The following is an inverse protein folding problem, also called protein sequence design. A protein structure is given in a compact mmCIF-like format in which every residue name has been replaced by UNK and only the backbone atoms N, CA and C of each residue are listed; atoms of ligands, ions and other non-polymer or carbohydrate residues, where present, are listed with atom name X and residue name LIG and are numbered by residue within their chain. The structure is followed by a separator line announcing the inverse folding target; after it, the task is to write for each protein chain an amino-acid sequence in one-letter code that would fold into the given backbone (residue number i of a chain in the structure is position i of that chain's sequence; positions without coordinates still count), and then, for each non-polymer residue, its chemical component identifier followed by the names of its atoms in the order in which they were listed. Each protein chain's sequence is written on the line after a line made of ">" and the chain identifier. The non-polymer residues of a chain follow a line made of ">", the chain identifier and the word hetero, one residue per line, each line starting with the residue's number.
data_IF_614655441465
#
_entry.id   IF_614655441465
#
_cell.length_a   1.000
_cell.length_b   1.000
_cell.length_c   1.000
_cell.angle_alpha   90.00
_cell.angle_beta   90.00
_cell.angle_gamma   90.00
#
_symmetry.space_group_name_H-M   'P 1'
#
loop_
_entity.id
_entity.type
_entity.pdbx_description
1 polymer ?
#
# COMPACT_ATOMS: atom_id res chain seq x y z
N UNK A 1 -17.44 -21.49 1.80
CA UNK A 1 -15.91 -22.61 1.49
C UNK A 1 -15.65 -22.88 0.35
N UNK A 2 -14.48 -22.44 -0.04
CA UNK A 2 -13.83 -22.14 -1.40
C UNK A 2 -12.88 -23.57 -1.24
N UNK A 3 -12.68 -24.72 -2.15
CA UNK A 3 -11.94 -25.87 -1.76
C UNK A 3 -10.37 -25.34 -2.53
N UNK A 4 -9.60 -25.68 -1.87
CA UNK A 4 -8.23 -25.40 -2.38
C UNK A 4 -7.50 -26.89 -2.81
N UNK A 5 -6.52 -26.74 -4.11
CA UNK A 5 -5.96 -27.40 -5.15
C UNK A 5 -4.26 -27.70 -3.93
N UNK A 6 -4.51 -29.04 -3.55
CA UNK A 6 -3.04 -29.80 -2.87
C UNK A 6 -1.91 -29.55 -4.02
N UNK A 7 -1.13 -29.17 -3.61
CA UNK A 7 0.21 -29.15 -5.11
C UNK A 7 1.28 -30.13 -3.86
N UNK A 8 1.86 -30.61 -5.07
CA UNK A 8 3.44 -31.13 -4.68
C UNK A 8 4.54 -29.88 -4.44
N UNK A 9 5.64 -30.89 -4.01
CA UNK A 9 6.52 -29.92 -3.64
C UNK A 9 7.09 -29.33 -4.60
N UNK A 10 7.17 -29.45 -5.83
CA UNK A 10 7.71 -28.87 -7.05
C UNK A 10 6.99 -27.70 -7.58
N UNK A 11 5.61 -28.39 -6.86
CA UNK A 11 4.25 -26.78 -7.36
C UNK A 11 4.70 -25.90 -6.60
N UNK A 12 4.51 -26.21 -5.61
CA UNK A 12 4.74 -25.24 -4.08
C UNK A 12 5.70 -24.41 -4.65
N UNK A 13 7.39 -25.19 -4.41
CA UNK A 13 8.20 -24.03 -4.82
C UNK A 13 8.07 -23.43 -5.91
N UNK A 14 7.63 -23.52 -7.30
CA UNK A 14 7.41 -22.60 -8.33
C UNK A 14 6.33 -21.95 -8.03
N UNK A 15 5.28 -21.83 -7.10
CA UNK A 15 4.31 -21.17 -6.95
C UNK A 15 4.65 -20.28 -6.11
N UNK A 16 5.31 -20.27 -5.15
CA UNK A 16 5.62 -19.31 -4.29
C UNK A 16 6.79 -18.58 -4.96
N UNK A 17 8.02 -19.07 -5.91
CA UNK A 17 8.61 -18.17 -6.39
C UNK A 17 7.79 -16.93 -7.22
N UNK A 18 6.77 -17.64 -8.00
CA UNK A 18 5.98 -16.66 -8.64
C UNK A 18 4.92 -16.09 -8.21
N UNK A 19 4.82 -15.93 -6.75
CA UNK A 19 4.10 -15.10 -6.20
C UNK A 19 5.14 -13.76 -5.22
N UNK A 20 6.46 -14.65 -5.43
CA UNK A 20 7.04 -13.64 -4.53
C UNK A 20 8.15 -12.69 -5.35
N UNK A 21 8.89 -13.97 -6.23
CA UNK A 21 9.73 -12.81 -7.31
C UNK A 21 8.88 -12.45 -9.05
N UNK A 22 8.19 -13.24 -9.07
CA UNK A 22 7.58 -13.02 -9.81
C UNK A 22 6.92 -12.29 -10.95
N UNK A 23 5.95 -11.52 -11.75
CA UNK A 23 5.92 -10.37 -12.35
C UNK A 23 4.86 -9.33 -11.13
N UNK A 24 3.92 -10.02 -10.31
CA UNK A 24 3.14 -9.65 -9.34
C UNK A 24 4.22 -9.24 -7.69
N UNK A 25 5.27 -9.56 -7.83
CA UNK A 25 6.38 -9.53 -7.11
C UNK A 25 6.09 -8.49 -6.09
N UNK A 26 5.54 -8.42 -5.06
CA UNK A 26 5.84 -7.50 -4.15
C UNK A 26 6.72 -7.70 -2.74
N UNK A 27 7.76 -8.91 -2.71
CA UNK A 27 8.35 -8.89 -1.88
C UNK A 27 7.79 -9.03 -0.35
N UNK A 28 6.04 -9.61 0.09
CA UNK A 28 5.44 -9.53 0.61
C UNK A 28 6.09 -10.53 2.15
N UNK A 29 5.89 -9.85 3.25
CA UNK A 29 6.13 -10.18 4.55
C UNK A 29 5.24 -11.88 4.51
N UNK A 30 5.82 -12.97 5.10
CA UNK A 30 5.63 -13.98 5.41
C UNK A 30 3.98 -14.04 5.35
N UNK A 31 3.41 -13.87 6.26
CA UNK A 31 1.67 -14.03 7.03
C UNK A 31 1.18 -13.50 5.56
N UNK A 32 1.21 -12.03 4.66
CA UNK A 32 0.74 -11.47 3.62
C UNK A 32 0.79 -12.74 2.59
N UNK A 33 1.68 -13.20 2.42
CA UNK A 33 2.87 -14.42 1.10
C UNK A 33 1.42 -15.44 1.30
N UNK A 34 1.99 -16.35 2.31
CA UNK A 34 0.29 -16.99 2.74
C UNK A 34 -0.38 -16.76 2.58
N UNK A 35 -1.35 -15.74 2.69
CA UNK A 35 -2.61 -15.19 2.42
C UNK A 35 -3.07 -14.88 1.17
N UNK A 36 -1.99 -14.65 -0.06
CA UNK A 36 -1.57 -14.77 -1.41
C UNK A 36 -2.02 -15.81 -1.68
N UNK A 37 -1.09 -16.92 -1.06
CA UNK A 37 -1.37 -18.59 -1.75
C UNK A 37 -2.59 -19.09 -1.84
N UNK A 38 -3.12 -19.17 -0.24
CA UNK A 38 -5.08 -19.78 -0.49
C UNK A 38 -5.28 -18.60 -0.71
N UNK A 39 -5.61 -17.53 -1.04
CA UNK A 39 -6.91 -16.76 -1.65
C UNK A 39 -6.36 -17.37 -3.42
N UNK A 40 -5.53 -17.36 -3.72
CA UNK A 40 -4.94 -18.18 -5.35
C UNK A 40 -5.62 -19.34 -5.08
N UNK A 41 -5.79 -20.39 -4.39
CA UNK A 41 -6.58 -21.54 -4.11
C UNK A 41 -5.55 -22.85 -4.19
N UNK A 42 -4.08 -22.38 -3.72
CA UNK A 42 -3.43 -23.28 -3.09
C UNK A 42 -2.78 -23.61 -2.16
N UNK A 43 -2.85 -25.37 -1.57
CA UNK A 43 -2.65 -25.62 -0.06
C UNK A 43 -1.19 -26.45 -0.61
N UNK A 44 -0.37 -26.50 0.71
CA UNK A 44 0.30 -28.21 1.07
C UNK A 44 0.79 -27.58 2.35
N UNK A 45 0.90 -29.02 2.93
CA UNK A 45 1.23 -29.34 4.39
C UNK A 45 2.31 -28.09 5.15
N UNK A 46 2.83 -28.10 4.68
CA UNK A 46 4.39 -27.38 5.42
C UNK A 46 4.52 -26.11 4.79
N UNK A 47 3.31 -25.16 3.86
CA UNK A 47 3.36 -23.45 3.62
C UNK A 47 3.61 -22.88 4.18
N UNK A 48 3.55 -22.46 5.40
CA UNK A 48 3.72 -21.82 6.55
C UNK A 48 5.29 -21.46 6.55
N UNK A 49 5.83 -22.91 6.73
CA UNK A 49 7.11 -23.20 7.35
C UNK A 49 8.10 -22.67 5.84
N UNK A 50 7.53 -23.00 4.50
CA UNK A 50 8.36 -22.74 3.12
C UNK A 50 8.35 -21.45 3.04
N UNK A 51 7.38 -20.46 3.35
CA UNK A 51 7.04 -19.51 3.15
C UNK A 51 8.16 -18.96 4.02
N UNK A 52 8.04 -18.89 5.35
CA UNK A 52 9.17 -18.61 6.55
C UNK A 52 10.26 -18.20 5.79
N UNK A 53 10.77 -19.49 5.15
CA UNK A 53 12.20 -20.06 5.24
C UNK A 53 12.38 -19.01 3.47
N UNK A 54 11.55 -18.86 2.78
CA UNK A 54 11.57 -18.39 1.74
C UNK A 54 12.07 -16.94 1.74
N UNK A 55 11.19 -16.12 3.04
CA UNK A 55 11.50 -14.88 3.24
C UNK A 55 12.26 -14.72 3.92
N UNK A 56 13.06 -15.35 4.53
CA UNK A 56 14.16 -15.06 5.67
C UNK A 56 15.53 -15.30 4.19
N UNK A 57 15.74 -16.19 3.37
CA UNK A 57 16.69 -16.22 2.43
C UNK A 57 16.52 -15.45 1.45
N UNK A 58 15.89 -14.70 1.33
CA UNK A 58 15.22 -13.62 -0.28
C UNK A 58 16.57 -12.31 0.74
N UNK A 59 17.24 -11.88 -0.14
CA UNK A 59 18.14 -11.18 -0.32
C UNK A 59 17.47 -9.62 -0.37
N UNK A 60 16.51 -9.78 -1.47
CA UNK A 60 16.23 -8.31 -1.42
C UNK A 60 15.18 -8.11 -0.24
N UNK A 61 14.30 -9.17 0.10
CA UNK A 61 13.72 -8.74 1.64
C UNK A 61 14.54 -8.26 2.62
N UNK A 62 15.78 -8.64 2.90
CA UNK A 62 16.79 -8.77 4.09
C UNK A 62 16.80 -7.08 3.76
N UNK A 63 17.23 -6.81 2.71
CA UNK A 63 17.95 -5.64 2.44
C UNK A 63 17.33 -4.41 2.89
N UNK A 64 15.92 -4.53 2.13
CA UNK A 64 15.20 -3.48 2.57
C UNK A 64 14.12 -3.53 3.51
N UNK A 65 14.23 -4.43 5.04
CA UNK A 65 13.73 -4.10 6.26
C UNK A 65 14.22 -3.13 6.57
N UNK A 66 12.19 -2.60 7.41
CA UNK A 66 12.44 -0.99 8.18
C UNK A 66 13.38 -1.25 9.79
N UNK A 67 13.64 -0.32 10.03
CA UNK A 67 14.86 0.03 11.49
C UNK A 67 13.41 0.42 12.56
N UNK A 68 12.40 0.54 13.15
CA UNK A 68 11.66 1.34 13.96
C UNK A 68 12.17 2.01 15.44
N UNK A 69 11.89 3.50 15.51
CA UNK A 69 12.24 4.16 16.16
C UNK A 69 11.23 4.41 17.11
N UNK A 70 12.11 4.85 18.81
CA UNK A 70 10.42 4.99 19.66
C UNK A 70 10.28 6.15 19.26
N UNK A 71 8.87 6.85 19.86
CA UNK A 71 8.05 7.39 19.29
C UNK A 71 8.23 8.04 20.67
N UNK A 72 7.70 9.73 20.63
CA UNK A 72 7.50 10.81 21.51
C UNK A 72 6.23 10.79 22.20
N UNK A 73 4.92 10.59 21.31
CA UNK A 73 3.75 10.82 21.16
C UNK A 73 2.65 10.10 20.89
N UNK A 74 1.36 9.92 22.12
CA UNK A 74 0.27 8.93 21.81
C UNK A 74 0.04 8.70 20.46
N UNK A 75 -0.58 7.85 19.56
CA UNK A 75 -0.70 7.04 18.51
C UNK A 75 -2.18 7.69 18.58
N UNK A 76 -2.67 8.36 17.61
CA UNK A 76 -3.65 9.02 16.91
C UNK A 76 -4.78 8.31 16.21
N UNK A 77 -5.93 7.02 16.46
CA UNK A 77 -6.12 6.02 15.53
C UNK A 77 -6.86 7.03 14.23
N UNK A 78 -6.99 7.40 12.81
CA UNK A 78 -7.35 8.29 12.05
C UNK A 78 -8.58 6.76 11.30
N UNK A 79 -10.07 6.54 11.28
CA UNK A 79 -10.72 5.98 10.82
C UNK A 79 -11.82 6.52 9.77
N UNK A 80 -11.78 5.56 8.39
CA UNK A 80 -12.48 6.60 7.14
C UNK A 80 -14.09 6.00 7.40
N UNK A 81 -15.07 6.38 7.24
CA UNK A 81 -16.80 6.23 7.58
C UNK A 81 -16.95 5.21 6.31
N UNK A 82 -16.54 5.32 5.26
CA UNK A 82 -16.78 4.32 4.47
C UNK A 82 -15.97 4.28 3.15
N UNK A 83 -15.97 3.17 1.94
CA UNK A 83 -14.92 3.23 0.91
C UNK A 83 -14.93 4.74 0.06
N UNK A 84 -13.42 5.42 -0.39
CA UNK A 84 -13.65 6.32 -0.77
C UNK A 84 -13.43 7.74 -0.49
N UNK A 85 -14.23 7.54 0.76
CA UNK A 85 -14.41 8.97 1.67
C UNK A 85 -13.33 9.57 2.34
N UNK A 86 -12.17 8.86 2.14
CA UNK A 86 -11.18 9.88 2.59
C UNK A 86 -9.92 9.16 2.34
N UNK A 87 -9.25 10.34 1.51
CA UNK A 87 -7.72 9.98 0.98
C UNK A 87 -6.61 10.91 1.47
N UNK A 88 -5.20 9.48 1.71
CA UNK A 88 -4.21 10.45 2.10
C UNK A 88 -3.42 10.51 0.27
N UNK A 89 -2.92 11.78 0.53
CA UNK A 89 -2.15 12.06 -0.95
C UNK A 89 -0.57 12.58 -0.28
N UNK A 90 0.00 12.12 -0.65
CA UNK A 90 1.55 12.54 -0.47
C UNK A 90 2.63 12.31 -1.86
N UNK A 91 3.92 12.68 -1.52
CA UNK A 91 5.11 12.53 -2.80
C UNK A 91 6.29 12.20 -2.76
N UNK A 92 6.46 11.00 -3.10
CA UNK A 92 8.12 10.70 -2.89
C UNK A 92 8.55 10.76 -4.26
N UNK A 93 10.09 11.01 -3.52
CA UNK A 93 11.08 11.65 -4.01
C UNK A 93 11.88 12.61 -3.81
N UNK A 94 12.70 12.82 -4.78
CA UNK A 94 13.02 12.33 -5.74
C UNK A 94 13.69 10.97 -6.39
N UNK A 95 13.17 10.26 -6.86
CA UNK A 95 13.69 9.24 -7.59
C UNK A 95 14.60 9.01 -8.09
N UNK A 96 15.11 7.86 -9.16
CA UNK A 96 15.84 7.76 -10.25
C UNK A 96 15.33 8.09 -11.40
N UNK A 97 16.05 9.14 -12.21
CA UNK A 97 15.49 9.22 -13.47
C UNK A 97 14.82 8.59 -14.07
N UNK A 98 13.85 8.67 -14.79
CA UNK A 98 13.13 7.73 -15.60
C UNK A 98 12.98 8.31 -16.64
N UNK A 99 12.82 7.58 -17.91
CA UNK A 99 12.11 8.42 -19.56
C UNK A 99 11.52 9.16 -19.16
N UNK A 100 11.45 10.63 -20.12
CA UNK A 100 10.53 11.81 -20.00
C UNK A 100 10.66 12.45 -18.75
N UNK A 101 12.71 12.51 -18.03
CA UNK A 101 12.85 13.02 -17.06
C UNK A 101 11.87 12.96 -15.70
N UNK A 102 11.07 11.96 -15.71
CA UNK A 102 9.94 11.51 -14.50
C UNK A 102 10.87 11.38 -13.40
N UNK A 103 10.60 11.38 -12.22
CA UNK A 103 11.72 11.17 -10.57
C UNK A 103 10.65 11.70 -9.52
N UNK A 104 9.57 11.69 -9.49
CA UNK A 104 8.63 11.92 -8.42
C UNK A 104 7.60 11.64 -8.80
N UNK A 105 6.63 10.42 -7.63
CA UNK A 105 5.84 9.67 -7.77
C UNK A 105 4.67 10.37 -6.67
N UNK A 106 3.45 10.98 -7.29
CA UNK A 106 2.67 11.26 -6.99
C UNK A 106 1.45 9.96 -6.00
N UNK A 107 1.09 10.42 -5.14
CA UNK A 107 0.10 8.59 -4.36
C UNK A 107 -1.02 9.42 -3.71
N UNK A 108 -1.70 8.97 -3.93
CA UNK A 108 -2.93 8.99 -3.16
C UNK A 108 -3.56 7.23 -2.58
N UNK A 109 -3.93 7.34 -1.37
CA UNK A 109 -4.30 6.32 -0.66
C UNK A 109 -5.65 6.41 0.03
N UNK A 110 -6.51 5.23 -0.52
CA UNK A 110 -8.00 5.10 0.71
C UNK A 110 -7.68 4.90 1.62
N UNK A 111 -8.38 4.98 2.26
CA UNK A 111 -8.47 4.88 3.97
C UNK A 111 -8.89 3.84 4.48
N UNK A 112 -9.86 3.82 3.60
CA UNK A 112 -11.34 2.66 4.35
C UNK A 112 -10.44 1.17 3.25
N UNK A 113 -10.42 0.75 2.48
CA UNK A 113 -9.92 0.04 1.82
C UNK A 113 -8.38 -0.44 1.28
N UNK A 114 -7.68 0.58 1.71
CA UNK A 114 -6.54 0.64 1.30
C UNK A 114 -5.92 0.59 -0.86
N UNK A 115 -6.75 0.99 -1.59
CA UNK A 115 -7.04 1.09 -2.37
C UNK A 115 -5.63 2.47 -2.83
N UNK A 116 -4.83 2.32 -3.70
CA UNK A 116 -3.76 2.81 -4.48
C UNK A 116 -4.08 3.43 -5.62
N UNK A 117 -3.74 4.64 -6.00
CA UNK A 117 -3.29 5.28 -7.32
C UNK A 117 -2.34 6.18 -6.53
N UNK A 118 -1.73 6.06 -8.72
CA UNK A 118 -0.48 7.08 -8.34
C UNK A 118 0.00 7.09 -9.57
N UNK A 119 0.86 8.35 -9.64
CA UNK A 119 1.05 9.05 -11.26
C UNK A 119 2.28 9.65 -11.32
N UNK A 120 3.73 8.80 -12.05
CA UNK A 120 4.93 9.56 -12.11
C UNK A 120 5.07 10.78 -12.62
N UNK A 121 5.75 11.70 -12.32
CA UNK A 121 5.75 13.07 -12.48
C UNK A 121 7.50 13.78 -12.39
N UNK A 122 7.71 14.77 -13.82
CA UNK A 122 8.59 15.08 -13.98
C UNK A 122 8.58 16.07 -12.86
N UNK A 123 7.61 17.40 -13.31
CA UNK A 123 7.66 18.16 -12.34
C UNK A 123 6.51 18.46 -11.65
N UNK A 124 6.58 18.78 -9.99
CA UNK A 124 5.70 18.83 -8.87
C UNK A 124 4.60 20.56 -9.57
N UNK A 125 3.72 20.47 -9.42
CA UNK A 125 2.76 21.59 -9.79
C UNK A 125 1.62 21.40 -9.19
N UNK A 126 1.16 22.66 -8.75
CA UNK A 126 -0.41 22.34 -8.54
C UNK A 126 -1.56 21.92 -9.34
N UNK A 127 -1.17 22.27 -10.62
CA UNK A 127 -1.98 21.80 -11.70
C UNK A 127 -1.77 20.36 -11.89
N UNK A 128 -0.79 19.43 -11.67
CA UNK A 128 -0.83 18.46 -11.84
C UNK A 128 -1.48 17.66 -10.72
N UNK A 129 -1.19 17.96 -9.26
CA UNK A 129 -1.48 17.39 -8.28
C UNK A 129 -3.23 17.46 -8.60
N UNK A 130 -3.96 19.21 -8.98
CA UNK A 130 -5.50 18.95 -9.28
C UNK A 130 -5.68 18.03 -10.66
N UNK A 131 -5.17 18.01 -11.13
CA UNK A 131 -5.10 17.18 -12.34
C UNK A 131 -4.98 15.48 -12.09
N UNK A 132 -4.31 15.48 -11.13
CA UNK A 132 -4.11 14.04 -10.34
C UNK A 132 -5.40 13.89 -9.60
N UNK A 133 -6.14 14.31 -8.65
CA UNK A 133 -7.16 14.06 -8.09
C UNK A 133 -8.61 13.87 -8.61
N UNK A 134 -8.35 14.83 -10.06
CA UNK A 134 -9.41 15.00 -11.00
C UNK A 134 -9.94 13.73 -11.57
N UNK A 135 -8.97 13.32 -12.19
CA UNK A 135 -8.64 12.27 -12.32
C UNK A 135 -8.48 10.75 -11.99
N UNK A 136 -7.39 10.75 -11.12
CA UNK A 136 -7.43 9.38 -10.84
C UNK A 136 -7.85 9.05 -9.61
N UNK A 137 -8.53 9.92 -9.28
CA UNK A 137 -10.04 10.00 -7.45
C UNK A 137 -11.33 10.45 -8.06
N UNK A 138 -11.58 11.57 -8.43
CA UNK A 138 -13.27 11.97 -8.46
C UNK A 138 -13.72 11.01 -9.69
N UNK A 139 -13.20 10.83 -11.41
CA UNK A 139 -13.05 10.98 -11.95
C UNK A 139 -13.66 9.18 -12.29
N UNK A 140 -13.05 8.60 -11.23
CA UNK A 140 -13.00 7.36 -10.79
C UNK A 140 -13.92 6.22 -9.79
N UNK A 141 -14.11 7.49 -8.44
CA UNK A 141 -14.24 6.95 -7.10
C UNK A 141 -15.46 7.86 -6.70
N UNK A 142 -15.35 9.00 -7.26
CA UNK A 142 -16.54 10.02 -6.52
C UNK A 142 -16.02 11.42 -6.36
N UNK A 143 -16.20 12.19 -5.47
CA UNK A 143 -15.93 13.31 -4.78
C UNK A 143 -16.06 12.75 -3.22
N UNK A 144 -14.46 12.72 -2.93
CA UNK A 144 -14.06 11.95 -1.48
C UNK A 144 -14.16 13.40 -0.16
N UNK A 145 -15.01 12.99 0.96
CA UNK A 145 -15.27 13.74 2.19
C UNK A 145 -14.05 14.77 2.44
N UNK A 146 -13.03 14.01 2.40
CA UNK A 146 -11.80 14.59 3.20
C UNK A 146 -10.36 14.20 2.21
N UNK A 147 -9.36 14.96 2.19
CA UNK A 147 -8.17 15.02 1.70
C UNK A 147 -7.24 15.36 3.07
N UNK A 148 -6.35 14.31 2.92
CA UNK A 148 -5.49 14.42 3.93
C UNK A 148 -4.06 14.61 3.62
N UNK A 149 -3.34 16.01 3.38
CA UNK A 149 -2.29 16.27 3.16
C UNK A 149 -1.04 16.36 3.81
N UNK A 150 0.34 16.23 3.46
CA UNK A 150 1.18 16.75 4.56
C UNK A 150 1.39 18.31 4.43
N UNK A 151 2.07 19.56 4.49
CA UNK A 151 1.95 20.90 4.65
C UNK A 151 2.93 21.23 3.71
N UNK A 152 3.48 20.17 2.45
CA UNK A 152 4.30 21.38 1.55
C UNK A 152 3.29 22.11 0.98
N UNK A 153 3.92 23.01 0.34
CA UNK A 153 3.61 24.16 -0.24
C UNK A 153 2.87 23.80 -1.84
N UNK A 154 3.29 22.41 -2.46
CA UNK A 154 2.14 22.18 -3.34
C UNK A 154 1.26 21.65 -3.04
N UNK A 155 1.28 21.57 -1.76
CA UNK A 155 -0.61 21.03 -1.62
C UNK A 155 -1.51 22.44 -0.78
N UNK A 156 -0.05 22.85 -0.40
CA UNK A 156 -0.95 24.01 0.92
C UNK A 156 -0.67 25.70 0.30
N UNK A 157 -1.44 25.68 -1.14
CA UNK A 157 -1.66 26.70 -2.06
C UNK A 157 -3.16 27.17 -2.09
N UNK A 158 -3.91 28.51 -2.61
CA UNK A 158 -5.04 29.17 -2.65
C UNK A 158 -5.98 27.92 -3.72
N UNK A 159 -5.33 28.03 -4.84
CA UNK A 159 -5.92 27.66 -6.38
C UNK A 159 -6.26 26.69 -5.39
N UNK A 160 -5.50 25.13 -4.98
CA UNK A 160 -6.11 23.65 -4.84
C UNK A 160 -6.86 24.09 -3.74
N UNK A 161 -7.02 24.98 -2.22
CA UNK A 161 -7.87 25.01 -1.27
C UNK A 161 -9.32 25.56 -1.92
N UNK A 162 -9.36 26.19 -3.11
CA UNK A 162 -10.47 26.87 -3.99
C UNK A 162 -11.28 25.68 -4.77
N UNK A 163 -9.70 24.57 -5.29
CA UNK A 163 -10.51 23.87 -6.15
C UNK A 163 -11.45 22.46 -4.51
N UNK A 164 -10.82 22.65 -4.07
CA UNK A 164 -11.46 21.50 -2.85
C UNK A 164 -12.58 22.36 -2.44
N UNK A 165 -12.49 22.86 -1.77
CA UNK A 165 -13.76 24.20 -1.71
C UNK A 165 -14.86 23.99 -2.53
N UNK A 166 -14.68 24.36 -3.72
CA UNK A 166 -15.68 24.25 -4.52
C UNK A 166 -16.05 23.09 -5.06
N UNK A 167 -15.91 21.52 -4.52
CA UNK A 167 -16.45 20.17 -4.50
C UNK A 167 -16.50 19.81 -3.43
N UNK A 168 -16.55 20.85 -2.39
CA UNK A 168 -17.43 20.16 -0.67
C UNK A 168 -16.31 19.28 -0.24
N UNK A 169 -15.20 19.34 -0.48
CA UNK A 169 -13.90 18.80 -0.08
C UNK A 169 -13.01 18.68 0.97
N UNK A 170 -13.18 18.39 2.49
CA UNK A 170 -12.27 18.62 3.06
C UNK A 170 -11.01 18.33 3.33
N UNK A 171 -10.08 19.82 3.26
CA UNK A 171 -8.41 19.68 3.02
C UNK A 171 -7.95 19.61 4.77
N UNK A 172 -7.79 18.17 5.19
CA UNK A 172 -6.53 18.57 6.59
C UNK A 172 -5.35 18.32 6.16
N UNK A 173 -4.28 19.08 7.00
CA UNK A 173 -2.59 18.99 6.83
C UNK A 173 -2.34 18.64 7.98
N UNK A 174 -1.34 17.54 8.08
CA UNK A 174 -0.64 16.97 9.02
C UNK A 174 0.24 17.79 9.46
N UNK A 175 0.45 17.92 10.77
CA UNK A 175 1.21 18.49 11.18
C UNK A 175 2.83 17.90 11.26
N UNK A 176 4.00 18.65 10.77
CA UNK A 176 5.03 17.99 11.41
C UNK A 176 5.35 17.83 12.34
N UNK A 177 5.13 18.40 13.54
CA UNK A 177 5.38 18.09 14.63
C UNK A 177 4.27 16.18 14.71
N UNK A 178 3.39 16.54 14.29
CA UNK A 178 2.75 15.25 14.03
C UNK A 178 2.22 14.23 13.22
N UNK A 179 3.26 13.84 11.95
CA UNK A 179 3.02 12.64 10.95
C UNK A 179 2.14 11.97 11.15
N UNK A 180 1.37 11.46 12.50
CA UNK A 180 0.60 10.40 12.25
C UNK A 180 -0.41 10.39 11.88
N UNK A 181 -1.18 11.60 11.62
CA UNK A 181 -2.39 12.04 10.45
C UNK A 181 -2.32 11.48 9.14
N UNK A 182 -0.73 11.38 8.53
CA UNK A 182 -0.64 11.17 7.45
C UNK A 182 0.43 9.91 7.23
N UNK A 183 0.25 9.07 8.42
CA UNK A 183 0.79 7.67 8.75
C UNK A 183 0.81 6.94 7.88
N UNK A 184 -0.68 6.51 7.28
CA UNK A 184 -1.05 5.61 6.69
C UNK A 184 -0.41 5.86 5.18
N UNK A 185 -0.35 7.12 4.69
CA UNK A 185 0.30 7.39 3.22
C UNK A 185 1.82 7.30 2.97
N UNK A 186 2.25 7.51 4.62
CA UNK A 186 3.63 7.17 4.86
C UNK A 186 4.30 5.95 4.96
N UNK A 187 3.62 4.77 5.37
CA UNK A 187 3.62 3.34 5.41
C UNK A 187 3.22 2.99 4.16
N UNK A 188 2.37 3.53 2.89
CA UNK A 188 2.31 3.22 1.61
C UNK A 188 3.06 3.39 1.16
N UNK A 189 3.39 4.48 0.75
CA UNK A 189 4.57 5.48 0.06
C UNK A 189 6.02 4.50 0.17
N UNK A 190 6.04 3.94 1.79
CA UNK A 190 7.31 3.12 2.18
C UNK A 190 6.92 1.86 1.66
N UNK A 191 5.78 1.10 1.49
CA UNK A 191 5.46 -0.07 0.75
C UNK A 191 5.58 -0.61 -0.75
N UNK A 192 5.01 0.75 -1.57
CA UNK A 192 5.37 1.16 -2.74
C UNK A 192 6.82 1.18 -3.31
N UNK A 193 7.33 1.86 -2.46
CA UNK A 193 8.68 2.34 -2.77
C UNK A 193 9.97 0.79 -2.79
N UNK A 194 9.36 0.20 -1.73
CA UNK A 194 9.85 -1.46 -1.62
C UNK A 194 10.05 -1.82 -2.56
N UNK A 195 8.95 -2.17 -2.72
CA UNK A 195 8.32 -2.85 -3.86
C UNK A 195 8.64 -2.20 -5.66
N UNK A 196 9.13 -1.19 -5.57
CA UNK A 196 9.77 -0.32 -6.21
C UNK A 196 11.50 -0.70 -6.43
N UNK A 197 11.89 -0.89 -5.78
CA UNK A 197 13.43 -1.29 -4.99
C UNK A 197 13.75 -2.52 -5.16
N UNK A 198 12.90 -3.36 -4.82
CA UNK A 198 12.84 -4.83 -5.07
C UNK A 198 12.80 -5.10 -6.54
N UNK A 199 12.14 -4.72 -7.38
CA UNK A 199 12.14 -4.85 -8.48
C UNK A 199 13.28 -4.33 -9.71
N UNK A 200 13.95 -2.96 -9.02
CA UNK A 200 14.79 -2.34 -9.92
C UNK A 200 16.11 -3.15 -9.73
N UNK A 201 16.36 -3.75 -8.64
CA UNK A 201 17.77 -4.31 -8.13
C UNK A 201 18.67 -4.53 -9.37
N UNK A 202 18.53 -4.83 -9.94
CA UNK A 202 18.78 -4.93 -11.78
C UNK A 202 18.73 -3.88 -13.01
N UNK A 203 17.95 -3.15 -12.65
CA UNK A 203 17.33 -2.12 -13.84
C UNK A 203 16.73 -0.57 -13.49
N UNK A 204 18.02 -0.42 -12.57
CA UNK A 204 18.41 0.92 -12.23
C UNK A 204 17.35 1.88 -13.17
N UNK A 205 16.73 2.21 -14.17
CA UNK A 205 16.23 3.14 -14.93
C UNK A 205 15.02 2.98 -15.45
N UNK A 206 14.64 1.48 -15.09
CA UNK A 206 12.93 1.08 -15.96
C UNK A 206 12.30 1.19 -14.97
N UNK A 207 12.30 2.30 -13.90
CA UNK A 207 11.08 1.83 -12.30
C UNK A 207 10.03 2.30 -13.32
N UNK A 208 9.46 3.29 -13.88
CA UNK A 208 8.60 3.67 -14.74
C UNK A 208 7.55 2.86 -15.93
N UNK A 209 8.32 1.94 -16.27
CA UNK A 209 7.64 0.32 -17.07
C UNK A 209 7.12 -0.16 -16.32
N UNK A 210 7.74 -0.88 -14.98
CA UNK A 210 7.17 -1.60 -13.66
C UNK A 210 5.78 -0.96 -13.29
N UNK A 211 5.98 0.24 -13.01
CA UNK A 211 5.34 1.44 -11.91
C UNK A 211 3.65 0.20 -12.45
N UNK A 212 2.65 -0.23 -13.36
CA UNK A 212 1.96 -0.63 -13.51
C UNK A 212 1.90 -2.19 -12.80
N UNK A 213 2.71 -2.62 -12.23
CA UNK A 213 3.37 -4.40 -12.28
C UNK A 213 3.11 -3.81 -10.57
N UNK A 214 3.78 -2.88 -10.43
CA UNK A 214 3.86 -2.43 -8.94
C UNK A 214 2.44 -1.74 -8.50
N UNK A 215 1.87 -1.57 -8.79
CA UNK A 215 0.38 -1.04 -8.63
C UNK A 215 -0.85 -2.52 -8.41
N UNK A 216 -0.12 -2.94 -9.37
CA UNK A 216 -1.36 -4.69 -9.40
C UNK A 216 -0.64 -5.47 -8.25
N UNK A 217 0.42 -5.56 -8.21
CA UNK A 217 1.26 -6.40 -6.68
C UNK A 217 0.47 -6.07 -5.26
N UNK A 218 -0.02 -4.64 -5.18
CA UNK A 218 0.25 -3.58 -4.27
C UNK A 218 -1.95 -3.98 -4.03
N UNK A 219 -2.31 -3.91 -5.42
CA UNK A 219 -4.27 -4.02 -5.21
C UNK A 219 -4.21 -5.71 -5.35
N UNK A 220 -3.41 -6.28 -5.47
CA UNK A 220 -3.79 -7.69 -4.97
C UNK A 220 -3.03 -8.45 -3.67
N UNK A 221 -2.51 -7.60 -3.20
CA UNK A 221 -1.58 -8.38 -2.01
C UNK A 221 -2.67 -8.18 -1.07
N UNK A 222 -2.95 -9.06 0.02
CA UNK A 222 -3.47 -8.38 1.28
C UNK A 222 -3.20 -7.78 2.21
N UNK A 223 -3.70 -6.30 2.92
CA UNK A 223 -3.45 -5.78 3.73
C UNK A 223 -3.14 -6.28 5.23
N UNK A 224 -2.52 -6.60 5.78
CA UNK A 224 -2.58 -6.55 7.18
C UNK A 224 -3.62 -6.18 8.25
N UNK A 225 -4.01 -5.05 7.72
CA UNK A 225 -5.65 -4.21 8.95
C UNK A 225 -6.50 -4.67 8.32
N UNK A 226 -6.62 -4.61 7.31
CA UNK A 226 -8.13 -5.36 6.53
C UNK A 226 -7.87 -6.86 6.55
N UNK A 227 -7.27 -7.51 6.77
CA UNK A 227 -6.76 -8.65 6.08
C UNK A 227 -7.19 -9.25 4.71
N UNK A 228 -8.22 -8.41 3.98
CA UNK A 228 -8.38 -8.38 2.71
C UNK A 228 -7.23 -7.59 1.57
N UNK A 229 -7.88 -8.02 0.17
CA UNK A 229 -6.69 -7.33 -0.68
C UNK A 229 -7.36 -6.01 -0.98
N UNK A 230 -6.96 -4.84 -1.55
CA UNK A 230 -7.97 -3.64 -2.32
C UNK A 230 -8.39 -4.11 -3.23
N UNK A 231 -8.39 -5.09 -3.95
CA UNK A 231 -8.76 -5.47 -5.03
C UNK A 231 -10.51 -6.20 -4.82
N UNK A 232 -10.39 -6.89 -3.81
CA UNK A 232 -11.42 -7.80 -3.50
C UNK A 232 -12.20 -6.87 -2.36
N UNK A 233 -11.82 -6.11 -1.74
CA UNK A 233 -12.81 -5.08 -1.18
C UNK A 233 -13.09 -3.71 -1.83
N UNK A 234 -12.87 -3.75 -2.95
CA UNK A 234 -13.40 -2.99 -4.30
C UNK A 234 -14.39 -3.47 -5.46
N UNK A 235 -14.06 -4.65 -5.56
CA UNK A 235 -14.57 -5.68 -6.37
C UNK A 235 -15.78 -6.82 -6.20
N UNK A 236 -14.97 -7.15 -4.90
CA UNK A 236 -15.77 -8.42 -4.43
C UNK A 236 -15.51 -9.45 -4.79
N UNK A 237 -14.33 -9.57 -5.96
CA UNK A 237 -13.33 -10.74 -6.14
C UNK A 237 -12.50 -10.87 -6.31
N UNK A 238 -11.78 -11.54 -6.15
CA UNK A 238 -10.29 -12.11 -6.41
C UNK A 238 -9.26 -11.68 -7.76
N UNK A 239 -9.11 -11.23 -7.57
CA UNK A 239 -8.25 -10.60 -8.94
C UNK A 239 -7.14 -11.94 -9.40
N UNK A 240 -7.44 -12.40 -10.74
CA UNK A 240 -6.67 -13.56 -11.07
C UNK A 240 -5.00 -13.71 -11.73
N UNK A 241 -4.18 -14.11 -10.76
CA UNK A 241 -3.06 -13.60 -10.66
C UNK A 241 -2.23 -14.81 -12.04
N UNK A 242 -0.94 -13.79 -12.53
CA UNK A 242 -0.66 -14.93 -13.73
C UNK A 242 0.11 -16.47 -13.33
N UNK A 243 -0.02 -16.87 -12.24
CA UNK A 243 0.49 -18.09 -12.08
C UNK A 243 -0.63 -18.90 -12.40
N UNK A 244 -1.97 -18.64 -11.95
CA UNK A 244 -2.84 -19.48 -12.68
C UNK A 244 -3.35 -19.46 -13.73
N UNK A 245 -2.29 -19.02 -14.31
CA UNK A 245 -2.52 -19.02 -16.25
C UNK A 245 -1.88 -20.44 -16.22
N UNK A 246 -0.52 -20.46 -15.57
CA UNK A 246 0.45 -21.45 -16.23
C UNK A 246 -0.15 -23.11 -14.79
N UNK A 247 -0.42 -22.43 -13.26
CA UNK A 247 -1.34 -23.87 -13.10
C UNK A 247 -2.48 -23.58 -12.43
N UNK A 248 -3.68 -24.19 -12.86
CA UNK A 248 -5.34 -23.73 -12.82
C UNK A 248 -5.75 -24.10 -11.73
N UNK A 249 -6.09 -23.71 -11.07
CA UNK A 249 -6.48 -23.08 -9.64
C UNK A 249 -7.93 -23.12 -9.88
N UNK A 250 -8.89 -23.77 -8.85
CA UNK A 250 -10.07 -24.73 -8.39
C UNK A 250 -10.67 -23.87 -9.01
N UNK A 251 -10.79 -22.25 -8.72
CA UNK A 251 -11.53 -21.48 -9.38
C UNK A 251 -11.64 -21.17 -10.66
N UNK A 252 -10.80 -21.46 -11.38
CA UNK A 252 -10.53 -21.58 -13.14
C UNK A 252 -10.93 -22.68 -13.60
N UNK A 253 -10.88 -24.00 -12.84
CA UNK A 253 -11.65 -24.96 -13.15
C UNK A 253 -12.90 -25.29 -12.97
N UNK A 254 -13.60 -25.04 -11.97
CA UNK A 254 -15.27 -24.48 -11.69
C UNK A 254 -16.13 -23.66 -11.92
N UNK A 255 -14.96 -22.55 -12.98
CA UNK A 255 -15.90 -20.91 -13.35
C UNK A 255 -16.75 -21.97 -15.05
N UNK A 256 -18.05 -21.79 -15.08
CA UNK A 256 -19.16 -21.96 -15.49
C UNK A 256 -19.36 -20.46 -16.26
N UNK A 257 -19.44 -20.01 -17.45
CA UNK A 257 -20.09 -18.54 -18.03
C UNK A 257 -21.51 -18.73 -17.44
N UNK A 258 -22.13 -19.80 -17.62
CA UNK A 258 -23.38 -19.38 -17.85
C UNK A 258 -24.15 -18.80 -16.18
N UNK A 259 -23.10 -19.37 -15.19
CA UNK A 259 -23.29 -18.92 -13.89
C UNK A 259 -22.66 -17.84 -13.69
N UNK A 260 -21.59 -17.13 -14.52
CA UNK A 260 -21.12 -16.17 -13.82
C UNK A 260 -21.58 -14.68 -13.33
N UNK A 261 -22.35 -14.29 -14.30
CA UNK A 261 -23.12 -12.49 -13.98
C UNK A 261 -23.76 -13.16 -12.86
N UNK A 262 -24.76 -14.71 -12.56
CA UNK A 262 -25.57 -14.58 -11.71
C UNK A 262 -24.42 -14.95 -9.85
N UNK A 263 -23.61 -14.99 -10.31
CA UNK A 263 -21.93 -15.56 -9.24
C UNK A 263 -22.15 -13.61 -8.98
N UNK A 264 -21.55 -12.89 -9.35
CA UNK A 264 -21.15 -11.50 -9.47
C UNK A 264 -22.13 -10.82 -8.98
N UNK A 265 -23.13 -11.40 -9.36
CA UNK A 265 -24.23 -10.06 -8.64
C UNK A 265 -24.40 -10.48 -6.95
N UNK A 266 -24.53 -11.87 -6.55
CA UNK A 266 -24.73 -12.36 -5.83
C UNK A 266 -23.34 -11.61 -4.27
N UNK A 267 -21.81 -11.62 -4.99
CA UNK A 267 -20.75 -11.10 -4.53
C UNK A 267 -21.11 -9.45 -4.29
N UNK A 268 -21.02 -8.84 -5.49
CA UNK A 268 -21.70 -7.56 -5.16
C UNK A 268 -22.86 -7.55 -4.41
N UNK A 269 -23.48 -8.19 -3.81
CA UNK A 269 -24.97 -8.07 -2.48
C UNK A 269 -23.92 -8.10 -1.08
N UNK A 270 -23.12 -9.39 -1.55
CA UNK A 270 -21.98 -9.38 -0.40
C UNK A 270 -21.47 -8.42 0.32
N UNK A 271 -20.67 -7.91 -1.00
CA UNK A 271 -19.59 -6.54 -0.91
C UNK A 271 -19.79 -5.90 0.60
N UNK A 272 -20.97 -5.31 0.98
CA UNK A 272 -21.69 -4.82 2.26
C UNK A 272 -20.53 -5.38 3.40
N UNK A 273 -20.54 -6.61 3.65
CA UNK A 273 -20.57 -7.73 4.63
C UNK A 273 -19.10 -7.80 4.84
N UNK A 274 -18.41 -7.97 3.39
CA UNK A 274 -16.78 -8.06 3.45
C UNK A 274 -16.26 -6.81 3.71
N UNK A 275 -16.77 -5.80 3.64
CA UNK A 275 -16.58 -4.31 4.10
C UNK A 275 -16.52 -4.33 5.16
N UNK A 276 -17.61 -4.59 5.94
CA UNK A 276 -17.88 -4.48 7.75
C UNK A 276 -16.97 -5.23 7.82
N UNK A 277 -16.85 -6.54 7.81
CA UNK A 277 -16.16 -7.19 8.03
C UNK A 277 -14.29 -6.58 8.25
N UNK A 278 -13.67 -6.08 7.17
CA UNK A 278 -12.41 -5.49 7.31
C UNK A 278 -12.50 -4.11 8.00
N UNK A 279 -13.45 -3.60 8.04
CA UNK A 279 -13.62 -2.29 8.59
C UNK A 279 -13.39 -2.87 10.27
N UNK A 280 -14.01 -4.03 11.03
CA UNK A 280 -14.17 -4.33 12.46
C UNK A 280 -12.55 -4.89 12.65
N UNK A 281 -11.88 -5.66 11.46
CA UNK A 281 -10.74 -5.94 12.09
C UNK A 281 -9.92 -4.82 12.07
N UNK A 282 -9.64 -3.77 10.74
CA UNK A 282 -8.85 -2.69 10.49
C UNK A 282 -9.23 -2.20 12.41
N UNK A 283 -10.40 -1.83 12.79
CA UNK A 283 -10.28 -1.05 14.17
C UNK A 283 -9.56 -1.57 15.29
N UNK A 284 -9.80 -3.53 15.21
CA UNK A 284 -9.25 -3.91 16.44
C UNK A 284 -7.64 -4.17 15.52
N UNK A 285 -7.23 -3.98 14.63
CA UNK A 285 -5.64 -4.04 14.40
C UNK A 285 -5.39 -2.12 15.02
N UNK A 286 -5.79 -1.53 14.69
CA UNK A 286 -5.60 -0.02 14.88
C UNK A 286 -5.27 0.18 16.29
N UNK A 287 -6.14 -0.77 17.55
CA UNK A 287 -6.69 0.18 18.46
C UNK A 287 -5.34 -1.27 19.38
N UNK A 288 -5.06 -2.04 18.54
CA UNK A 288 -3.44 -2.89 19.15
C UNK A 288 -2.40 -1.99 18.95
N UNK A 289 -2.31 -1.51 17.44
CA UNK A 289 -1.30 -1.02 17.55
C UNK A 289 -0.86 0.29 17.76
N UNK A 290 -2.07 1.22 18.34
CA UNK A 290 -1.70 2.28 19.37
C UNK A 290 -1.82 2.07 20.32
N UNK A 291 -2.33 0.79 21.43
CA UNK A 291 -1.52 0.43 22.64
C UNK A 291 -0.39 -0.36 22.64
N UNK A 292 0.10 -0.83 21.33
CA UNK A 292 2.11 -1.29 21.34
C UNK A 292 2.61 -0.09 21.15
N UNK A 293 2.46 1.06 20.43
CA UNK A 293 2.93 2.62 19.97
C UNK A 293 2.87 3.04 21.31
N UNK A 294 1.69 3.00 21.94
CA UNK A 294 1.66 3.75 23.18
C UNK A 294 2.47 3.77 24.65
N UNK A 295 2.71 1.97 25.05
CA UNK A 295 3.89 1.50 26.03
C UNK A 295 4.87 1.95 25.67
N UNK A 296 5.51 2.44 24.50
CA UNK A 296 6.58 2.91 24.31
C UNK A 296 6.81 4.28 24.05
N UNK A 297 5.75 5.05 24.52
CA UNK A 297 5.77 6.47 24.14
C UNK A 297 6.49 7.17 25.63
N UNK A 298 7.92 7.47 25.57
CA UNK A 298 8.45 8.64 26.82
C UNK A 298 7.73 10.05 26.91
N UNK A 299 6.75 10.02 27.28
CA UNK A 299 6.55 11.64 27.81
C UNK A 299 7.34 11.93 28.77
N UNK A 300 8.27 13.14 27.55
CA UNK A 300 9.49 13.90 27.92
C UNK A 300 8.82 15.57 28.70
N UNK A 301 8.37 15.96 29.64
CA UNK A 301 8.97 17.16 29.81
C UNK A 301 10.16 17.99 29.93
N UNK A 302 9.97 19.30 28.68
CA UNK A 302 10.56 19.75 28.45
C UNK A 302 10.52 21.30 28.82
N UNK A 303 11.60 21.60 29.82
CA UNK A 303 11.37 22.98 30.51
C UNK A 303 12.30 24.44 29.22
N UNK A 304 11.76 25.55 29.32
CA UNK A 304 12.37 26.46 28.79
C UNK A 304 14.38 26.74 28.72
N UNK A 305 14.46 26.27 27.89
CA UNK A 305 15.94 26.34 28.18
C UNK A 305 16.74 24.63 28.10
N UNK A 306 15.99 23.58 27.85
CA UNK A 306 16.72 22.41 27.74
C UNK A 306 17.41 22.34 26.39
N UNK A 307 18.17 21.90 26.26
CA UNK A 307 18.98 21.09 25.27
C UNK A 307 18.30 20.20 24.46
N UNK A 308 17.78 20.20 23.28
CA UNK A 308 17.17 18.87 22.51
C UNK A 308 18.43 18.90 20.92
N UNK A 309 18.87 17.42 21.10
CA UNK A 309 19.73 16.79 20.25
C UNK A 309 18.81 16.67 19.08
N UNK A 310 18.78 17.76 18.00
CA UNK A 310 18.44 17.46 16.50
C UNK A 310 19.34 16.66 15.76
N UNK A 311 18.37 15.80 15.03
CA UNK A 311 19.24 14.50 14.47
C UNK A 311 19.33 15.61 12.77
N UNK A 312 20.53 15.81 12.47
CA UNK A 312 20.51 16.72 10.84
C UNK A 312 20.48 15.33 9.71
N UNK A 313 19.72 14.87 9.36
CA UNK A 313 19.37 13.87 8.78
C UNK A 313 20.19 13.59 6.85
N UNK A 314 20.70 14.81 6.50
CA UNK A 314 20.70 15.47 5.07
C UNK A 314 22.61 15.29 4.75
N UNK A 315 23.11 14.72 5.76
CA UNK A 315 24.59 14.74 4.96
C UNK A 315 25.00 13.45 5.11
N UNK A 316 24.34 12.13 5.72
CA UNK A 316 24.75 10.67 5.41
C UNK A 316 24.49 10.03 4.28
N UNK A 317 23.36 10.29 3.23
CA UNK A 317 22.75 9.46 2.44
C UNK A 317 23.69 9.90 1.07
N UNK A 318 24.14 8.72 0.26
CA UNK A 318 24.52 8.85 -0.91
C UNK A 318 23.52 9.49 -1.80
N UNK A 319 23.71 10.79 -2.27
CA UNK A 319 22.58 11.39 -3.25
C UNK A 319 22.46 11.07 -4.62
N UNK A 320 23.41 10.05 -4.94
CA UNK A 320 23.17 9.51 -6.18
C UNK A 320 22.06 8.47 -6.46
N UNK A 321 21.63 7.85 -5.34
CA UNK A 321 20.59 7.20 -4.87
C UNK A 321 18.95 7.43 -4.43
N UNK A 322 19.87 8.41 -3.88
CA UNK A 322 17.93 9.43 -3.28
C UNK A 322 17.18 8.43 -2.91
N UNK A 323 16.10 8.11 -2.69
CA UNK A 323 14.88 7.42 -1.99
C UNK A 323 14.99 6.33 -2.05
N UNK A 324 15.91 5.58 -3.39
CA UNK A 324 15.30 4.24 -3.45
C UNK A 324 16.82 3.04 -3.39
N UNK A 325 17.53 3.84 -2.61
CA UNK A 325 19.01 3.21 -1.73
C UNK A 325 18.46 2.40 -0.88
N UNK A 326 19.21 1.42 -0.57
CA UNK A 326 18.86 0.37 0.28
C UNK A 326 19.04 1.24 2.03
N UNK A 327 18.21 1.23 3.04
CA UNK A 327 18.01 1.70 4.23
C UNK A 327 18.95 1.11 5.14
#
# INVERSE_FOLDING_TARGET
>A
MSYLKCVNEDEAKYILEEIHEGVCRDHAGPRSLVSKVIRTGYFWSTMQKDVVELVKKCDKCQRFENIQRLPIEKLTTIASPWPFAQWGIDIAGPLLQGKGQVKFLLIAIDYFIKWVEAEALAIITEARIRSFVWKNIICRFGIPRTIILNNGRQFDNQRFRDFCSGLGIKNQFSSPGHPQANGQTEVTNRTLLKIIKTKLDDAKGAWLEEFPNVLWAYRTTARTPTGETPFRLTYDIEAVIPVEVGVTSIRREVLRKENNDDQLRINLDCLGEVRDKASSKMTIYQQKMAEYYNKRVKLRQLDISDLVLHKVTTVTKDSAQGKLGPT
#
